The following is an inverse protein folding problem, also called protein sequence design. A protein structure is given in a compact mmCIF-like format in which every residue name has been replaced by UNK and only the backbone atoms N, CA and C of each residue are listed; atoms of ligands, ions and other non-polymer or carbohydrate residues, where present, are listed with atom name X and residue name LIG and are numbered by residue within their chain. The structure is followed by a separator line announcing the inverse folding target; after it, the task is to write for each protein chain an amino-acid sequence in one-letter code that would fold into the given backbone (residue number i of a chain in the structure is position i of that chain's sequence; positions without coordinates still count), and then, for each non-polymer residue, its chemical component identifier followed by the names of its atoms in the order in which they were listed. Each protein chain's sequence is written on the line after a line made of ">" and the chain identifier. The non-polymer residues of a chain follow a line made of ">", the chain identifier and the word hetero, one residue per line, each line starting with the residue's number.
data_IF_725079553609
#
_entry.id   IF_725079553609
#
_cell.length_a   1.000
_cell.length_b   1.000
_cell.length_c   1.000
_cell.angle_alpha   90.00
_cell.angle_beta   90.00
_cell.angle_gamma   90.00
#
_symmetry.space_group_name_H-M   'P 1'
#
loop_
_entity.id
_entity.type
_entity.pdbx_description
1 polymer ?
#
# COMPACT_ATOMS: atom_id res chain seq x y z
N UNK A 1 23.84 -4.47 -70.09
CA UNK A 1 23.71 -3.39 -69.23
C UNK A 1 23.52 -3.93 -67.73
N UNK A 2 24.40 -4.05 -67.07
CA UNK A 2 24.67 -4.73 -65.50
C UNK A 2 23.96 -3.81 -64.53
N UNK A 3 23.06 -3.96 -63.78
CA UNK A 3 22.36 -3.66 -62.62
C UNK A 3 22.43 -4.53 -61.63
N UNK A 4 23.55 -4.88 -60.36
CA UNK A 4 23.59 -5.65 -59.23
C UNK A 4 23.27 -4.55 -58.34
N UNK A 5 22.22 -5.32 -57.36
CA UNK A 5 22.77 -5.23 -55.92
C UNK A 5 21.19 -5.85 -55.02
N UNK A 6 22.17 -5.66 -53.58
CA UNK A 6 21.07 -6.97 -53.08
C UNK A 6 19.99 -7.06 -51.73
N UNK A 7 19.81 -7.57 -51.28
CA UNK A 7 18.92 -7.62 -49.75
C UNK A 7 19.51 -7.13 -48.68
N UNK A 8 19.09 -6.62 -48.00
CA UNK A 8 20.18 -6.21 -46.70
C UNK A 8 18.82 -7.20 -45.63
N UNK A 9 19.37 -7.89 -45.09
CA UNK A 9 18.60 -8.88 -43.65
C UNK A 9 18.97 -7.71 -42.28
N UNK A 10 18.25 -7.67 -41.24
CA UNK A 10 18.70 -7.15 -40.38
C UNK A 10 18.44 -7.82 -39.26
N UNK A 11 19.29 -8.33 -38.35
CA UNK A 11 19.79 -9.06 -37.76
C UNK A 11 20.05 -8.45 -36.16
N UNK A 12 19.53 -7.96 -35.64
CA UNK A 12 20.18 -7.12 -34.02
C UNK A 12 20.18 -8.05 -33.25
N UNK A 13 21.50 -7.87 -32.65
CA UNK A 13 22.39 -8.60 -31.42
C UNK A 13 23.33 -8.31 -31.30
N UNK A 14 22.77 -7.18 -29.96
CA UNK A 14 24.27 -7.26 -29.03
C UNK A 14 24.03 -6.54 -27.67
N UNK A 15 24.38 -7.64 -27.17
CA UNK A 15 24.69 -7.68 -25.57
C UNK A 15 26.10 -7.30 -26.02
N UNK A 16 26.82 -6.01 -24.92
CA UNK A 16 27.94 -6.31 -24.55
C UNK A 16 27.68 -5.37 -23.44
N UNK A 17 28.54 -6.07 -22.30
CA UNK A 17 28.64 -5.24 -20.54
C UNK A 17 30.22 -4.16 -21.47
N UNK A 18 30.42 -3.53 -21.06
CA UNK A 18 31.47 -2.74 -20.52
C UNK A 18 31.71 -2.06 -19.14
N UNK A 19 32.17 -2.32 -18.27
CA UNK A 19 32.94 -1.70 -17.41
C UNK A 19 34.30 -0.84 -17.78
N UNK A 20 34.27 -0.15 -17.55
CA UNK A 20 35.72 1.00 -17.44
C UNK A 20 35.36 2.09 -16.37
N UNK A 21 35.84 1.69 -15.06
CA UNK A 21 36.07 2.67 -13.86
C UNK A 21 37.71 3.89 -14.46
N UNK A 22 36.69 5.01 -14.29
CA UNK A 22 38.04 6.00 -14.54
C UNK A 22 38.21 6.75 -13.25
N UNK A 23 38.98 6.48 -12.43
CA UNK A 23 39.10 7.48 -11.54
C UNK A 23 39.74 8.54 -11.91
N UNK A 24 39.23 10.12 -11.37
CA UNK A 24 39.75 11.47 -11.68
C UNK A 24 40.82 11.90 -10.12
N UNK A 25 41.46 12.60 -10.33
CA UNK A 25 42.28 12.74 -9.00
C UNK A 25 41.86 14.07 -8.90
N UNK A 26 42.49 14.03 -7.54
CA UNK A 26 41.64 14.98 -6.43
C UNK A 26 42.21 16.19 -6.69
N UNK A 27 41.98 17.60 -6.75
CA UNK A 27 42.13 18.41 -6.62
C UNK A 27 41.19 19.57 -6.00
N UNK A 28 41.90 19.83 -4.79
CA UNK A 28 41.22 21.10 -3.45
C UNK A 28 40.66 21.94 -4.02
N UNK A 29 39.30 22.54 -3.29
CA UNK A 29 38.82 23.79 -3.14
C UNK A 29 37.58 23.72 -2.42
N UNK A 30 37.15 24.04 -1.48
CA UNK A 30 36.45 24.32 -0.39
C UNK A 30 34.89 24.48 -0.77
N UNK A 31 34.35 23.64 0.21
CA UNK A 31 32.31 24.49 0.89
C UNK A 31 31.75 24.59 -0.04
N UNK A 32 30.26 23.62 -0.19
CA UNK A 32 29.29 24.24 -0.43
C UNK A 32 28.53 22.45 0.30
N UNK A 33 28.14 22.71 1.50
CA UNK A 33 27.75 21.51 2.39
C UNK A 33 26.16 21.31 1.82
N UNK A 34 26.21 20.38 0.61
CA UNK A 34 24.36 19.80 0.11
C UNK A 34 24.11 18.69 1.60
N UNK A 35 23.17 18.92 2.05
CA UNK A 35 22.46 18.17 3.03
C UNK A 35 21.42 16.88 2.66
N UNK A 36 22.06 15.89 1.82
CA UNK A 36 21.68 14.94 1.36
C UNK A 36 20.32 14.40 2.39
N UNK A 37 19.05 14.24 2.43
CA UNK A 37 18.41 13.94 3.17
C UNK A 37 18.66 12.80 3.99
N UNK A 38 18.64 12.47 5.47
CA UNK A 38 18.71 11.15 6.29
C UNK A 38 17.51 9.84 5.45
N UNK A 39 18.57 9.06 5.18
CA UNK A 39 17.79 7.52 4.78
C UNK A 39 16.86 7.54 5.70
N UNK A 40 15.89 6.52 5.35
CA UNK A 40 14.61 6.12 6.77
C UNK A 40 14.81 5.28 7.38
N UNK A 41 14.90 5.07 8.97
CA UNK A 41 15.10 3.81 9.31
C UNK A 41 15.19 2.55 8.96
N UNK A 42 15.62 1.42 9.22
CA UNK A 42 15.09 0.18 8.58
C UNK A 42 14.10 -0.33 8.81
N UNK A 43 13.28 -0.78 8.58
CA UNK A 43 12.35 -1.47 9.24
C UNK A 43 12.28 -2.15 9.88
N UNK A 44 12.24 -2.09 11.56
CA UNK A 44 12.03 -3.82 12.80
C UNK A 44 11.47 -4.25 12.96
N UNK A 45 11.61 -5.84 12.01
CA UNK A 45 11.14 -6.92 12.06
C UNK A 45 10.51 -6.96 13.56
N UNK A 46 9.59 -6.78 13.95
CA UNK A 46 8.94 -6.96 15.29
C UNK A 46 9.06 -8.70 15.47
N UNK A 47 10.37 -8.92 16.44
CA UNK A 47 10.08 -10.39 16.87
C UNK A 47 9.65 -10.02 18.47
N UNK A 48 8.35 -10.96 18.31
CA UNK A 48 7.46 -10.48 19.32
C UNK A 48 8.63 -11.73 20.65
N UNK A 49 9.15 -11.17 21.31
CA UNK A 49 9.82 -11.99 22.51
C UNK A 49 10.39 -11.12 23.32
N UNK A 50 9.60 -10.27 24.44
CA UNK A 50 9.85 -11.19 25.92
C UNK A 50 9.23 -10.06 26.91
N UNK A 51 8.54 -10.94 27.69
CA UNK A 51 7.77 -10.26 29.05
C UNK A 51 9.11 -10.32 30.11
N UNK A 52 9.35 -8.68 30.78
CA UNK A 52 10.26 -8.71 31.72
C UNK A 52 9.11 -6.96 32.26
N UNK A 53 8.92 -7.36 33.53
CA UNK A 53 8.43 -6.51 33.99
C UNK A 53 8.96 -5.76 35.08
N UNK A 54 9.16 -4.24 35.10
CA UNK A 54 9.34 -3.75 36.02
C UNK A 54 8.77 -2.03 36.50
N UNK A 55 8.38 -1.91 37.63
CA UNK A 55 7.92 -0.81 38.16
C UNK A 55 8.23 0.23 38.22
N UNK A 56 8.14 1.01 37.80
CA UNK A 56 8.32 2.83 37.92
C UNK A 56 7.01 3.40 37.97
N UNK A 57 6.17 3.80 39.00
CA UNK A 57 4.65 5.35 39.26
C UNK A 57 5.01 6.45 38.71
N UNK A 58 4.07 7.09 37.58
CA UNK A 58 3.69 8.18 38.70
C UNK A 58 2.23 8.64 38.72
N UNK A 59 2.26 9.27 39.61
CA UNK A 59 0.49 10.07 39.91
C UNK A 59 0.02 10.48 38.36
N UNK A 60 -1.14 10.01 38.02
CA UNK A 60 -1.83 11.20 37.53
C UNK A 60 -3.49 11.26 38.31
N UNK A 61 -3.76 12.04 37.89
CA UNK A 61 -5.23 12.80 38.67
C UNK A 61 -5.82 12.39 37.51
N UNK A 62 -7.50 11.63 38.62
CA UNK A 62 -8.54 11.30 37.69
C UNK A 62 -9.26 12.40 36.58
N UNK A 63 -9.31 12.10 35.49
CA UNK A 63 -10.49 12.64 34.69
C UNK A 63 -11.01 11.39 34.15
N UNK A 64 -12.19 10.96 34.57
CA UNK A 64 -13.07 9.89 33.77
C UNK A 64 -13.67 10.26 32.46
N UNK A 65 -13.28 9.31 31.56
CA UNK A 65 -13.68 9.81 29.92
C UNK A 65 -14.77 8.67 30.08
N UNK A 66 -16.05 9.31 29.33
CA UNK A 66 -17.38 8.61 29.56
C UNK A 66 -17.42 7.60 28.70
N UNK A 67 -17.94 6.80 28.56
CA UNK A 67 -18.44 4.93 27.47
C UNK A 67 -18.95 5.31 26.24
N UNK A 68 -18.07 5.34 25.30
CA UNK A 68 -18.46 5.30 24.30
C UNK A 68 -19.38 4.13 23.21
N UNK A 69 -20.18 4.07 22.96
CA UNK A 69 -21.48 2.85 22.65
C UNK A 69 -20.25 2.08 21.34
N UNK A 70 -19.97 0.89 21.83
CA UNK A 70 -19.68 -0.26 20.90
C UNK A 70 -20.89 -0.27 19.81
N UNK A 71 -20.95 0.23 18.76
CA UNK A 71 -21.51 -0.30 17.34
C UNK A 71 -20.81 -1.27 16.97
N UNK A 72 -19.98 -2.13 17.22
CA UNK A 72 -19.26 -2.61 16.00
C UNK A 72 -20.35 -3.60 14.85
N UNK A 73 -20.86 -2.92 14.08
CA UNK A 73 -21.03 -3.49 12.33
C UNK A 73 -19.67 -4.81 11.91
N UNK A 74 -19.70 -5.43 12.06
CA UNK A 74 -18.82 -6.47 11.72
C UNK A 74 -18.97 -6.35 9.68
N UNK A 75 -18.41 -5.51 8.90
CA UNK A 75 -18.47 -5.39 7.46
C UNK A 75 -17.38 -6.62 7.19
N UNK A 76 -17.64 -7.55 6.58
CA UNK A 76 -16.63 -8.74 6.65
C UNK A 76 -16.30 -8.50 5.09
N UNK A 77 -15.16 -8.20 5.07
CA UNK A 77 -14.28 -8.13 3.96
C UNK A 77 -13.51 -9.16 3.57
N UNK A 78 -14.03 -10.30 2.56
CA UNK A 78 -13.70 -11.26 2.09
C UNK A 78 -12.40 -10.92 1.25
N UNK A 79 -11.24 -11.22 1.58
CA UNK A 79 -10.38 -10.76 0.56
C UNK A 79 -10.26 -11.53 -1.15
N UNK A 80 -10.99 -11.22 -2.10
CA UNK A 80 -10.97 -11.52 -3.94
C UNK A 80 -9.31 -11.58 -3.51
N UNK A 81 -8.70 -13.22 -3.10
CA UNK A 81 -7.35 -13.47 -3.59
C UNK A 81 -7.36 -15.09 -4.37
N UNK A 82 -7.70 -15.26 -5.39
CA UNK A 82 -7.38 -16.34 -6.10
C UNK A 82 -6.89 -16.08 -7.28
N UNK A 83 -5.40 -16.43 -6.73
CA UNK A 83 -4.39 -16.81 -7.75
C UNK A 83 -4.53 -17.45 -8.88
N UNK A 84 -4.78 -17.66 -9.97
CA UNK A 84 -4.65 -18.24 -11.48
C UNK A 84 -2.59 -19.46 -10.73
N UNK A 85 -2.82 -20.34 -10.56
CA UNK A 85 -2.38 -21.28 -10.81
C UNK A 85 -2.66 -22.64 -10.94
N UNK A 86 -2.21 -23.29 -12.04
CA UNK A 86 -2.08 -24.72 -12.85
C UNK A 86 -1.34 -26.15 -11.34
N UNK A 87 -2.12 -26.64 -11.31
CA UNK A 87 -1.43 -28.65 -11.39
C UNK A 87 -3.02 -29.47 -11.32
N UNK A 88 -2.57 -30.20 -12.81
CA UNK A 88 -2.84 -31.46 -12.31
C UNK A 88 -3.93 -32.49 -11.68
N UNK A 89 -4.79 -33.13 -12.67
CA UNK A 89 -5.83 -33.49 -12.58
C UNK A 89 -5.12 -35.29 -12.55
N UNK A 90 -5.42 -35.47 -10.80
CA UNK A 90 -4.84 -36.92 -10.71
C UNK A 90 -6.12 -37.59 -9.24
N UNK A 91 -7.23 -37.97 -9.58
CA UNK A 91 -7.66 -39.35 -8.70
C UNK A 91 -8.70 -40.01 -9.51
N UNK A 92 -8.45 -41.26 -9.73
CA UNK A 92 -9.13 -42.23 -9.79
C UNK A 92 -10.63 -42.64 -10.23
N UNK A 93 -10.74 -43.52 -11.44
CA UNK A 93 -12.31 -44.01 -11.66
C UNK A 93 -12.18 -44.80 -10.90
N UNK A 94 -13.18 -44.69 -9.64
CA UNK A 94 -13.87 -46.36 -9.00
C UNK A 94 -14.63 -46.72 -9.71
N UNK A 95 -14.16 -48.10 -10.15
CA UNK A 95 -14.58 -49.36 -10.41
C UNK A 95 -16.15 -49.31 -9.90
N UNK A 96 -17.37 -49.76 -10.87
CA UNK A 96 -18.10 -50.45 -10.76
C UNK A 96 -18.38 -51.19 -11.68
N UNK A 97 -17.56 -52.44 -11.30
CA UNK A 97 -17.75 -53.95 -11.64
C UNK A 97 -19.43 -54.28 -11.06
N UNK A 98 -20.41 -54.31 -12.41
CA UNK A 98 -21.67 -55.41 -12.23
C UNK A 98 -21.19 -56.47 -13.17
N UNK A 99 -20.62 -57.24 -12.62
CA UNK A 99 -21.20 -58.72 -12.55
C UNK A 99 -22.57 -58.92 -13.48
N UNK A 100 -23.10 -59.40 -14.33
CA UNK A 100 -24.11 -59.90 -14.96
C UNK A 100 -23.84 -61.02 -16.04
N UNK A 101 -23.62 -62.31 -15.41
CA UNK A 101 -23.91 -63.57 -15.81
C UNK A 101 -23.99 -64.04 -17.24
N UNK A 102 -23.49 -64.94 -17.77
CA UNK A 102 -23.93 -65.38 -19.14
C UNK A 102 -25.42 -65.88 -18.90
N UNK A 103 -25.83 -66.55 -20.35
CA UNK A 103 -25.57 -67.96 -20.83
C UNK A 103 -24.81 -67.82 -21.56
N UNK A 104 -24.21 -69.19 -22.35
CA UNK A 104 -24.57 -69.93 -23.20
C UNK A 104 -25.13 -70.65 -24.46
N UNK A 105 -25.96 -70.15 -25.31
CA UNK A 105 -26.46 -70.95 -26.24
C UNK A 105 -25.71 -72.00 -26.59
N UNK A 106 -26.08 -72.97 -26.33
CA UNK A 106 -25.74 -74.72 -27.13
C UNK A 106 -26.12 -74.77 -28.50
N UNK A 107 -25.56 -75.25 -29.12
CA UNK A 107 -25.81 -75.64 -30.14
C UNK A 107 -26.77 -77.14 -30.31
N UNK A 108 -27.86 -76.97 -30.87
CA UNK A 108 -28.61 -77.91 -31.19
C UNK A 108 -28.16 -79.35 -32.03
N UNK A 109 -27.56 -80.22 -30.75
CA UNK A 109 -27.32 -81.68 -32.20
C UNK A 109 -28.34 -82.03 -32.54
N UNK A 110 -27.91 -82.93 -34.05
CA UNK A 110 -29.79 -83.35 -34.78
C UNK A 110 -29.95 -85.03 -34.13
N UNK A 111 -30.53 -85.13 -33.46
CA UNK A 111 -31.61 -86.57 -33.20
C UNK A 111 -31.04 -87.45 -34.45
N UNK A 112 -30.45 -88.07 -34.23
CA UNK A 112 -30.19 -89.58 -35.11
C UNK A 112 -32.04 -90.44 -34.99
N UNK A 113 -32.51 -90.42 -36.09
CA UNK A 113 -34.01 -91.24 -35.47
C UNK A 113 -33.96 -92.09 -37.30
N UNK A 114 -33.21 -93.25 -37.15
CA UNK A 114 -33.97 -94.43 -36.88
C UNK A 114 -34.90 -94.94 -38.03
N UNK A 115 -34.17 -95.75 -38.66
CA UNK A 115 -34.89 -96.58 -39.94
C UNK A 115 -36.67 -96.93 -39.40
N UNK A 116 -37.21 -97.07 -40.65
CA UNK A 116 -37.73 -97.97 -40.24
C UNK A 116 -38.43 -98.81 -41.78
N UNK A 117 -38.23 -99.87 -42.26
CA UNK A 117 -39.28 -100.82 -43.28
C UNK A 117 -39.46 -100.34 -44.19
N UNK A 118 -38.55 -101.61 -45.20
CA UNK A 118 -39.36 -102.85 -45.45
C UNK A 118 -40.25 -102.16 -47.29
N UNK A 119 -39.28 -101.65 -47.75
CA UNK A 119 -40.49 -101.86 -49.43
C UNK A 119 -39.82 -102.78 -50.06
N UNK A 120 -41.12 -103.68 -50.10
CA UNK A 120 -40.95 -105.11 -50.88
C UNK A 120 -40.26 -105.05 -52.46
N UNK A 121 -39.26 -106.41 -52.44
CA UNK A 121 -38.35 -106.33 -53.27
C UNK A 121 -39.11 -107.19 -54.47
N UNK A 122 -39.92 -106.53 -55.59
CA UNK A 122 -40.84 -107.28 -56.27
C UNK A 122 -39.45 -107.57 -57.67
N UNK A 123 -39.70 -108.95 -57.91
CA UNK A 123 -38.95 -109.23 -58.72
C UNK A 123 -39.76 -108.62 -60.18
N UNK A 124 -39.61 -107.58 -60.48
CA UNK A 124 -39.45 -107.28 -61.63
C UNK A 124 -38.74 -107.73 -62.78
N UNK A 125 -39.10 -107.97 -64.67
CA UNK A 125 -38.51 -108.41 -65.48
C UNK A 125 -37.04 -107.09 -65.86
N UNK A 126 -36.23 -107.44 -65.96
CA UNK A 126 -35.38 -106.66 -67.28
C UNK A 126 -35.52 -105.53 -67.89
N UNK A 127 -36.81 -105.87 -68.90
CA UNK A 127 -37.34 -104.75 -69.61
C UNK A 127 -38.43 -103.94 -69.16
N UNK A 128 -39.16 -104.06 -67.99
CA UNK A 128 -40.22 -103.04 -67.10
C UNK A 128 -39.22 -102.07 -66.11
N UNK A 129 -38.19 -102.77 -65.90
CA UNK A 129 -36.97 -101.97 -64.81
C UNK A 129 -36.56 -100.88 -66.18
N UNK A 130 -36.41 -100.96 -67.17
CA UNK A 130 -35.88 -99.79 -68.18
C UNK A 130 -36.93 -98.89 -68.52
N UNK A 131 -38.06 -99.27 -68.92
CA UNK A 131 -39.46 -98.29 -69.37
C UNK A 131 -39.56 -97.73 -67.86
N UNK A 132 -39.49 -97.91 -66.80
CA UNK A 132 -39.83 -97.25 -65.82
C UNK A 132 -38.52 -96.24 -65.25
N UNK A 133 -37.25 -96.42 -65.56
CA UNK A 133 -36.01 -95.36 -65.60
C UNK A 133 -36.54 -94.50 -66.74
N UNK A 134 -36.85 -94.62 -67.87
CA UNK A 134 -37.11 -93.31 -69.11
C UNK A 134 -38.30 -92.91 -68.51
N UNK A 135 -39.55 -93.38 -68.12
CA UNK A 135 -40.41 -92.55 -67.46
C UNK A 135 -40.25 -91.48 -66.25
N UNK A 136 -39.24 -91.96 -65.26
CA UNK A 136 -38.58 -91.64 -64.17
C UNK A 136 -37.96 -90.54 -64.68
N UNK A 137 -37.08 -90.61 -65.54
CA UNK A 137 -36.27 -89.63 -65.99
C UNK A 137 -37.00 -88.34 -66.75
N UNK A 138 -37.79 -88.67 -67.95
CA UNK A 138 -38.92 -87.64 -68.41
C UNK A 138 -39.67 -86.96 -67.15
N UNK A 139 -39.86 -87.43 -66.12
CA UNK A 139 -40.46 -87.05 -64.81
C UNK A 139 -39.64 -86.03 -64.10
N UNK A 140 -38.89 -86.40 -64.24
CA UNK A 140 -37.21 -85.72 -63.27
C UNK A 140 -36.98 -84.32 -63.84
N UNK A 141 -37.18 -84.38 -65.19
CA UNK A 141 -36.56 -83.40 -66.07
C UNK A 141 -37.56 -82.53 -66.37
N UNK A 142 -38.79 -82.72 -65.98
CA UNK A 142 -39.94 -81.89 -65.86
C UNK A 142 -40.68 -81.28 -64.31
N UNK A 143 -39.80 -81.67 -63.37
CA UNK A 143 -40.12 -81.38 -62.57
C UNK A 143 -38.64 -80.35 -62.19
N UNK A 144 -37.76 -80.82 -62.38
CA UNK A 144 -36.38 -79.97 -62.48
C UNK A 144 -36.67 -78.60 -63.40
N UNK A 145 -37.12 -78.85 -64.81
CA UNK A 145 -37.71 -77.73 -65.19
C UNK A 145 -38.75 -76.57 -64.77
N UNK A 146 -39.69 -77.22 -64.13
CA UNK A 146 -40.31 -76.41 -63.15
C UNK A 146 -39.94 -75.62 -61.71
N UNK A 147 -39.03 -76.36 -61.16
CA UNK A 147 -38.22 -76.07 -59.76
C UNK A 147 -37.04 -75.25 -60.27
N UNK A 148 -36.50 -74.77 -61.80
CA UNK A 148 -35.68 -74.11 -62.19
C UNK A 148 -36.65 -72.64 -62.26
N UNK A 149 -37.61 -72.64 -63.08
CA UNK A 149 -38.84 -71.24 -63.01
C UNK A 149 -38.98 -70.97 -61.88
N UNK A 150 -39.77 -71.80 -60.60
CA UNK A 150 -40.17 -70.96 -59.04
C UNK A 150 -38.59 -70.77 -58.98
N UNK A 151 -37.64 -71.21 -58.71
CA UNK A 151 -36.31 -70.92 -57.98
C UNK A 151 -35.71 -69.53 -59.08
N UNK A 152 -36.04 -69.58 -60.04
CA UNK A 152 -35.51 -68.36 -60.54
C UNK A 152 -36.43 -66.91 -60.29
N UNK A 153 -37.89 -67.07 -60.28
CA UNK A 153 -39.23 -65.95 -59.54
C UNK A 153 -38.89 -65.64 -58.34
N UNK A 154 -38.05 -66.79 -57.63
CA UNK A 154 -38.35 -66.86 -56.11
C UNK A 154 -37.07 -66.11 -56.04
N UNK A 155 -35.69 -66.06 -56.94
CA UNK A 155 -34.30 -65.04 -56.82
C UNK A 155 -34.88 -63.66 -57.33
N UNK A 156 -35.74 -63.71 -58.04
CA UNK A 156 -36.18 -61.85 -58.97
C UNK A 156 -37.04 -61.42 -57.85
N UNK A 157 -37.63 -62.33 -57.10
CA UNK A 157 -38.72 -61.50 -55.89
C UNK A 157 -37.41 -61.17 -54.80
N UNK A 158 -37.02 -62.03 -54.51
CA UNK A 158 -35.88 -61.18 -53.34
C UNK A 158 -34.83 -60.51 -54.01
N UNK A 159 -34.29 -60.17 -55.15
CA UNK A 159 -33.56 -59.32 -55.77
C UNK A 159 -34.63 -57.88 -55.13
N UNK A 160 -35.61 -58.08 -56.17
CA UNK A 160 -36.57 -56.36 -56.04
C UNK A 160 -36.84 -56.35 -54.44
N UNK A 161 -37.41 -57.14 -53.44
CA UNK A 161 -37.21 -56.57 -51.90
C UNK A 161 -35.85 -56.39 -51.52
N UNK A 162 -34.67 -56.69 -51.98
CA UNK A 162 -33.42 -56.03 -51.68
C UNK A 162 -32.99 -54.70 -52.25
N UNK A 163 -33.76 -54.57 -53.14
CA UNK A 163 -33.53 -53.10 -54.19
C UNK A 163 -34.30 -52.53 -53.17
N UNK A 164 -35.72 -52.49 -53.35
CA UNK A 164 -36.60 -52.04 -52.29
C UNK A 164 -35.83 -51.95 -50.95
N UNK A 165 -35.72 -52.71 -50.24
CA UNK A 165 -35.34 -52.26 -48.59
C UNK A 165 -33.72 -51.15 -49.29
N UNK A 166 -32.55 -51.37 -49.83
CA UNK A 166 -31.53 -50.84 -50.29
C UNK A 166 -31.88 -48.92 -50.63
N UNK A 167 -33.19 -49.34 -50.97
CA UNK A 167 -33.87 -47.81 -51.37
C UNK A 167 -34.29 -46.66 -50.52
N UNK A 168 -34.77 -47.71 -49.99
CA UNK A 168 -35.51 -47.14 -48.57
C UNK A 168 -34.53 -46.81 -47.18
N UNK A 169 -33.37 -47.78 -47.23
CA UNK A 169 -32.18 -47.28 -45.97
C UNK A 169 -31.37 -46.09 -46.43
N UNK A 170 -31.13 -46.14 -47.93
CA UNK A 170 -30.77 -44.97 -48.60
C UNK A 170 -31.19 -43.42 -48.58
N UNK A 171 -32.81 -43.39 -48.53
CA UNK A 171 -33.88 -42.80 -48.16
C UNK A 171 -34.01 -41.52 -47.14
N UNK A 172 -33.96 -42.91 -45.93
CA UNK A 172 -33.75 -42.90 -44.51
C UNK A 172 -32.04 -41.84 -44.37
N UNK A 173 -31.35 -42.77 -44.76
CA UNK A 173 -29.96 -42.52 -44.27
C UNK A 173 -29.53 -40.68 -44.69
N UNK A 174 -30.32 -40.49 -45.99
CA UNK A 174 -30.33 -39.21 -46.76
C UNK A 174 -30.94 -38.12 -45.95
N UNK A 175 -32.59 -38.45 -45.41
CA UNK A 175 -32.80 -37.98 -44.17
C UNK A 175 -32.44 -37.81 -43.06
N UNK A 176 -31.46 -38.46 -42.42
CA UNK A 176 -30.75 -38.26 -41.43
C UNK A 176 -29.75 -37.21 -41.46
N UNK A 177 -28.98 -37.27 -42.43
CA UNK A 177 -27.69 -36.76 -42.77
C UNK A 177 -28.12 -35.29 -42.90
N UNK A 178 -29.59 -35.03 -43.67
CA UNK A 178 -30.26 -33.59 -43.47
C UNK A 178 -30.75 -33.07 -42.23
N UNK A 179 -31.03 -34.23 -41.54
CA UNK A 179 -31.42 -33.41 -39.89
C UNK A 179 -30.27 -32.61 -39.37
N UNK A 180 -29.15 -33.73 -39.31
CA UNK A 180 -27.98 -33.64 -38.58
C UNK A 180 -27.36 -32.14 -39.46
N UNK A 181 -27.53 -32.19 -40.49
CA UNK A 181 -26.78 -30.21 -41.25
C UNK A 181 -27.70 -29.79 -40.74
N UNK A 182 -28.62 -30.10 -40.65
CA UNK A 182 -29.51 -28.51 -40.09
C UNK A 182 -29.35 -28.46 -38.48
N UNK A 183 -29.29 -29.41 -37.66
CA UNK A 183 -28.62 -28.96 -36.32
C UNK A 183 -27.79 -28.59 -35.93
N UNK A 184 -26.56 -29.17 -36.63
CA UNK A 184 -25.54 -28.61 -36.81
C UNK A 184 -25.37 -26.90 -37.23
N UNK A 185 -25.88 -26.67 -38.09
CA UNK A 185 -26.24 -24.88 -38.82
C UNK A 185 -26.68 -24.02 -38.03
N UNK A 186 -27.93 -24.62 -37.43
CA UNK A 186 -28.53 -24.13 -36.42
C UNK A 186 -27.78 -23.95 -34.99
N UNK A 187 -26.87 -25.09 -34.60
CA UNK A 187 -26.21 -24.97 -33.81
C UNK A 187 -25.22 -23.79 -34.07
N UNK A 188 -24.53 -23.64 -34.91
CA UNK A 188 -23.33 -22.86 -35.24
C UNK A 188 -23.74 -21.55 -35.10
N UNK A 189 -25.17 -21.30 -35.91
CA UNK A 189 -25.62 -19.97 -35.71
C UNK A 189 -26.00 -19.74 -34.67
N UNK A 190 -26.58 -20.64 -33.94
CA UNK A 190 -26.46 -20.06 -32.24
C UNK A 190 -25.18 -19.38 -31.54
N UNK A 191 -24.22 -20.91 -31.29
CA UNK A 191 -22.91 -20.04 -30.96
C UNK A 191 -22.58 -18.69 -31.41
N UNK A 192 -22.64 -18.17 -32.90
CA UNK A 192 -22.74 -17.12 -33.43
C UNK A 192 -22.90 -15.99 -32.96
N UNK A 193 -24.25 -15.71 -32.94
CA UNK A 193 -24.90 -15.00 -32.12
C UNK A 193 -24.20 -14.59 -30.61
N UNK A 194 -24.39 -15.94 -29.66
CA UNK A 194 -23.76 -15.96 -28.15
C UNK A 194 -22.31 -15.10 -28.20
N UNK A 195 -21.52 -15.36 -29.20
CA UNK A 195 -20.57 -15.05 -29.64
C UNK A 195 -20.32 -13.36 -29.81
N UNK A 196 -20.94 -12.56 -30.52
CA UNK A 196 -21.18 -11.43 -30.89
C UNK A 196 -21.65 -10.81 -29.68
N UNK A 197 -22.96 -11.17 -28.67
CA UNK A 197 -23.41 -10.60 -27.61
C UNK A 197 -22.01 -10.75 -26.24
N UNK A 198 -21.39 -11.89 -26.61
CA UNK A 198 -20.32 -11.99 -25.66
C UNK A 198 -19.24 -10.77 -25.83
N UNK A 199 -18.65 -10.51 -27.09
CA UNK A 199 -18.16 -9.29 -27.20
C UNK A 199 -18.55 -8.44 -27.13
N UNK A 200 -19.56 -7.63 -27.37
CA UNK A 200 -20.42 -6.36 -27.23
C UNK A 200 -21.15 -6.22 -25.37
N UNK A 201 -20.82 -7.64 -25.08
CA UNK A 201 -20.73 -7.21 -23.38
C UNK A 201 -19.34 -6.73 -22.82
N UNK A 202 -18.16 -7.52 -23.51
CA UNK A 202 -17.05 -7.24 -22.99
C UNK A 202 -16.82 -6.24 -22.86
N UNK A 203 -16.95 -5.88 -24.31
CA UNK A 203 -16.63 -4.12 -24.88
C UNK A 203 -17.11 -3.41 -23.99
N UNK A 204 -18.13 -3.51 -24.00
CA UNK A 204 -19.11 -2.37 -22.63
C UNK A 204 -18.24 -2.37 -21.40
N UNK A 205 -18.06 -3.84 -20.85
CA UNK A 205 -16.84 -3.77 -19.47
C UNK A 205 -15.80 -3.00 -19.25
N UNK A 206 -15.40 -3.27 -20.76
CA UNK A 206 -13.98 -2.63 -20.51
C UNK A 206 -14.13 -1.20 -20.60
N UNK A 207 -14.88 -0.70 -21.22
CA UNK A 207 -15.08 0.85 -21.42
C UNK A 207 -15.54 1.66 -20.18
N UNK A 208 -16.05 0.98 -19.28
CA UNK A 208 -16.73 1.09 -17.94
C UNK A 208 -15.69 0.95 -16.90
N UNK A 209 -14.95 0.20 -17.29
CA UNK A 209 -13.72 -0.33 -16.35
C UNK A 209 -12.51 0.83 -16.72
N UNK A 210 -12.42 1.12 -18.02
CA UNK A 210 -11.99 2.61 -18.24
C UNK A 210 -12.02 3.57 -17.75
N UNK A 211 -13.46 4.10 -17.88
CA UNK A 211 -13.89 5.53 -17.19
C UNK A 211 -13.63 5.44 -15.52
N UNK A 212 -13.96 4.28 -14.84
CA UNK A 212 -13.95 4.50 -13.60
C UNK A 212 -12.69 4.65 -12.86
N UNK A 213 -12.06 3.92 -14.03
CA UNK A 213 -10.24 4.30 -13.89
C UNK A 213 -9.68 5.45 -13.61
N UNK A 214 -10.23 6.28 -14.82
CA UNK A 214 -10.09 7.59 -15.05
C UNK A 214 -10.65 8.48 -13.83
N UNK A 215 -11.45 8.15 -13.81
CA UNK A 215 -12.40 9.00 -12.24
C UNK A 215 -11.26 9.03 -11.24
N UNK A 216 -11.42 7.69 -10.85
CA UNK A 216 -10.41 7.53 -9.63
C UNK A 216 -8.73 8.11 -9.92
N UNK A 217 -8.31 7.96 -10.92
CA UNK A 217 -6.98 8.56 -11.08
C UNK A 217 -6.84 9.96 -11.12
N UNK A 218 -8.35 10.56 -11.87
CA UNK A 218 -8.56 12.27 -11.08
C UNK A 218 -8.80 12.29 -9.62
N UNK A 219 -9.70 11.73 -9.06
CA UNK A 219 -9.86 11.38 -7.78
C UNK A 219 -8.46 11.75 -7.19
N UNK A 220 -7.49 10.83 -7.26
CA UNK A 220 -6.78 10.80 -6.29
C UNK A 220 -5.61 11.83 -6.97
N UNK A 221 -5.10 12.81 -8.18
CA UNK A 221 -4.94 13.55 -8.63
C UNK A 221 -5.09 14.88 -7.98
N UNK A 222 -6.70 15.41 -7.64
CA UNK A 222 -7.26 15.95 -7.07
C UNK A 222 -6.90 16.14 -5.57
N UNK A 223 -7.02 15.10 -4.93
CA UNK A 223 -6.59 14.75 -3.61
C UNK A 223 -5.20 15.18 -3.17
N UNK A 224 -4.20 14.48 -3.79
CA UNK A 224 -3.27 15.01 -3.87
C UNK A 224 -2.73 16.37 -3.99
N UNK A 225 -3.21 17.01 -5.14
CA UNK A 225 -3.03 18.68 -5.23
C UNK A 225 -3.51 19.55 -4.24
N UNK A 226 -4.62 18.50 -3.04
CA UNK A 226 -5.43 19.36 -2.02
C UNK A 226 -4.35 19.92 -1.06
N UNK A 227 -4.05 17.83 -0.52
CA UNK A 227 -2.69 17.78 0.30
C UNK A 227 -2.04 18.63 0.36
N UNK A 228 -1.04 18.97 -0.93
CA UNK A 228 -0.03 20.03 -1.30
C UNK A 228 -0.47 21.61 -1.12
N UNK A 229 -1.42 21.57 -1.27
CA UNK A 229 -1.97 23.12 -1.26
C UNK A 229 -2.24 23.49 0.79
N UNK A 230 -2.97 21.89 1.07
CA UNK A 230 -2.04 22.39 2.60
C UNK A 230 -1.61 22.49 3.09
N UNK A 231 -0.63 21.64 2.89
CA UNK A 231 0.59 21.37 3.37
C UNK A 231 1.59 22.57 3.08
N UNK A 232 1.46 23.45 2.04
CA UNK A 232 2.13 24.39 1.42
C UNK A 232 1.52 25.74 2.33
N UNK A 233 0.21 25.90 2.38
CA UNK A 233 -0.28 26.54 3.64
C UNK A 233 -0.50 26.96 5.41
N UNK A 234 0.60 25.53 5.16
CA UNK A 234 0.91 25.01 6.89
C UNK A 234 1.87 25.59 6.92
N UNK A 235 3.10 25.39 6.07
CA UNK A 235 4.64 25.69 5.70
C UNK A 235 4.29 27.31 5.97
N UNK A 236 3.62 28.20 5.13
CA UNK A 236 3.73 29.73 4.49
C UNK A 236 2.74 30.57 6.09
N UNK A 237 1.53 29.55 7.01
CA UNK A 237 1.22 30.22 7.98
C UNK A 237 2.53 30.05 9.20
N UNK A 238 3.20 28.86 9.25
CA UNK A 238 4.22 28.58 10.16
C UNK A 238 5.30 30.28 9.97
N UNK A 239 5.80 30.26 8.95
CA UNK A 239 6.97 31.24 8.62
C UNK A 239 6.23 32.16 8.70
N UNK A 240 4.81 32.66 8.23
CA UNK A 240 5.05 34.32 9.06
C UNK A 240 4.36 34.24 10.49
N UNK A 241 4.36 33.16 10.88
CA UNK A 241 4.14 33.20 12.40
C UNK A 241 5.65 33.62 12.54
N UNK A 242 6.60 33.13 12.42
CA UNK A 242 7.99 33.15 12.89
C UNK A 242 8.66 34.35 12.60
N UNK A 243 8.08 35.06 11.07
CA UNK A 243 8.87 36.42 10.90
C UNK A 243 7.92 37.44 11.81
N UNK A 244 6.40 37.49 11.92
CA UNK A 244 5.96 38.37 12.93
C UNK A 244 6.37 38.38 14.21
N UNK A 245 6.89 37.19 14.90
CA UNK A 245 7.60 37.57 16.34
C UNK A 245 8.97 38.02 16.48
N UNK A 246 9.69 37.34 15.03
CA UNK A 246 11.26 37.92 15.40
C UNK A 246 10.73 39.41 14.91
N UNK A 247 9.90 40.14 13.84
CA UNK A 247 9.85 41.43 14.03
C UNK A 247 9.48 42.09 14.85
N UNK A 248 8.49 41.73 16.12
CA UNK A 248 8.06 41.70 17.04
C UNK A 248 9.09 42.09 18.13
N UNK A 249 9.94 41.01 18.32
CA UNK A 249 10.98 40.88 18.87
C UNK A 249 12.37 42.15 18.77
N UNK A 250 12.47 42.73 17.53
CA UNK A 250 13.38 43.05 16.97
C UNK A 250 12.64 44.68 17.24
N UNK A 251 11.23 44.61 17.33
CA UNK A 251 10.43 46.13 17.50
C UNK A 251 11.06 46.61 18.80
N UNK A 252 10.85 45.65 20.01
CA UNK A 252 10.49 46.09 21.21
C UNK A 252 12.27 45.86 21.62
N UNK A 253 13.34 45.49 20.77
CA UNK A 253 14.56 45.66 21.46
C UNK A 253 15.19 46.53 21.18
N UNK A 254 14.79 47.29 19.43
CA UNK A 254 15.02 48.64 18.98
C UNK A 254 14.50 49.60 20.45
N UNK A 255 12.98 49.56 20.58
CA UNK A 255 12.51 50.49 21.23
C UNK A 255 13.07 50.41 22.39
N UNK A 256 13.73 49.61 23.26
CA UNK A 256 14.27 49.54 24.63
C UNK A 256 15.79 50.16 24.20
N UNK A 257 16.53 49.98 23.35
CA UNK A 257 17.82 50.47 23.14
C UNK A 257 18.06 51.97 23.16
N UNK A 258 16.49 52.60 22.13
CA UNK A 258 16.12 53.82 22.25
C UNK A 258 15.82 54.20 23.90
N UNK A 259 15.29 53.80 24.71
CA UNK A 259 14.62 53.96 26.48
C UNK A 259 15.96 53.97 26.97
N UNK A 260 17.13 52.92 26.94
CA UNK A 260 18.55 52.87 27.69
C UNK A 260 19.26 54.20 27.33
N UNK A 261 19.17 54.16 26.09
CA UNK A 261 20.02 55.27 25.77
C UNK A 261 19.41 56.72 26.22
N UNK A 262 18.24 57.13 26.33
CA UNK A 262 17.71 58.15 27.15
C UNK A 262 17.78 58.33 28.41
N UNK A 263 18.29 57.18 29.38
CA UNK A 263 18.24 56.98 30.64
C UNK A 263 19.95 57.34 30.90
N UNK A 264 20.77 56.50 29.57
CA UNK A 264 21.96 56.63 29.90
C UNK A 264 22.55 57.81 29.61
N UNK A 265 21.87 58.59 29.06
CA UNK A 265 21.87 60.49 28.95
C UNK A 265 21.74 61.34 30.15
N UNK A 266 20.55 60.85 30.78
CA UNK A 266 20.02 61.48 31.88
C UNK A 266 20.59 61.09 32.99
N UNK A 267 21.46 59.84 33.24
CA UNK A 267 22.14 59.27 34.85
C UNK A 267 23.32 60.09 34.10
N UNK A 268 24.11 59.85 33.12
CA UNK A 268 25.46 60.49 32.58
C UNK A 268 25.29 62.19 33.22
N UNK A 269 24.49 62.74 32.24
CA UNK A 269 24.23 64.17 32.47
C UNK A 269 23.84 64.93 34.05
N UNK A 270 23.04 64.43 34.83
CA UNK A 270 22.57 64.60 36.02
C UNK A 270 23.70 65.00 37.07
N UNK A 271 25.46 64.15 36.34
CA UNK A 271 26.75 64.59 37.26
C UNK A 271 26.76 64.81 38.35
N UNK A 272 25.75 64.37 39.39
CA UNK A 272 25.80 65.34 40.33
C UNK A 272 25.94 63.59 41.40
N UNK A 273 26.97 63.16 42.79
CA UNK A 273 26.72 62.45 43.31
C UNK A 273 25.30 61.21 43.93
N UNK A 274 24.19 62.22 43.24
CA UNK A 274 22.80 62.14 43.76
C UNK A 274 23.30 60.25 43.55
N UNK A 275 23.25 59.71 44.79
CA UNK A 275 22.80 58.12 44.64
C UNK A 275 21.68 57.84 44.36
N UNK A 276 21.89 57.11 43.01
CA UNK A 276 20.95 56.54 42.59
C UNK A 276 20.11 55.53 43.48
N UNK A 277 19.17 55.45 43.93
CA UNK A 277 18.04 54.86 44.93
C UNK A 277 16.79 54.36 44.58
N UNK A 278 16.38 53.27 45.03
CA UNK A 278 15.00 52.68 44.71
C UNK A 278 14.90 51.43 45.62
N UNK A 279 13.84 50.53 45.34
CA UNK A 279 13.33 49.06 45.72
C UNK A 279 13.87 47.56 44.90
N UNK A 280 14.13 47.06 45.25
CA UNK A 280 14.45 45.93 44.27
C UNK A 280 14.17 44.44 45.36
N UNK A 281 13.26 43.33 44.40
CA UNK A 281 13.54 42.19 44.92
C UNK A 281 14.30 41.50 44.00
N UNK A 282 15.43 40.69 44.79
CA UNK A 282 16.31 39.87 44.86
C UNK A 282 16.30 38.62 45.18
N UNK A 283 17.00 37.89 44.83
CA UNK A 283 17.40 36.29 45.19
C UNK A 283 18.69 35.62 44.81
N UNK A 284 19.56 35.84 45.84
CA UNK A 284 21.18 35.37 46.22
C UNK A 284 21.14 33.95 45.87
N UNK A 285 22.51 33.09 45.41
CA UNK A 285 22.32 31.84 45.95
C UNK A 285 22.20 31.52 47.42
N UNK A 286 22.52 32.46 48.50
CA UNK A 286 22.73 31.86 49.58
C UNK A 286 20.96 32.10 49.60
N UNK A 287 20.59 32.24 49.25
CA UNK A 287 18.79 32.82 49.76
C UNK A 287 17.71 32.21 48.18
N UNK A 288 17.40 31.11 48.87
CA UNK A 288 16.25 30.72 47.76
C UNK A 288 15.28 31.68 47.91
N UNK A 289 15.20 32.30 48.99
CA UNK A 289 13.54 33.21 48.91
C UNK A 289 14.01 34.80 48.27
N UNK A 290 13.32 35.20 47.42
CA UNK A 290 13.04 36.61 46.79
C UNK A 290 12.55 37.34 48.74
N UNK A 291 13.96 38.36 48.44
CA UNK A 291 13.93 39.44 49.60
C UNK A 291 13.87 40.78 48.82
N UNK A 292 13.02 41.67 48.78
CA UNK A 292 13.01 43.03 48.51
C UNK A 292 13.83 43.80 49.45
N UNK A 293 14.57 44.76 48.92
CA UNK A 293 15.28 45.43 49.41
C UNK A 293 15.70 46.66 48.92
N UNK A 294 15.93 47.66 49.43
CA UNK A 294 16.06 48.99 49.38
C UNK A 294 17.62 49.16 48.90
N UNK A 295 17.68 49.52 47.80
CA UNK A 295 19.07 49.92 47.14
C UNK A 295 19.73 51.13 47.11
N UNK A 296 20.98 51.39 47.33
CA UNK A 296 21.61 52.76 47.03
C UNK A 296 22.56 52.55 46.21
N UNK A 297 22.85 52.64 45.36
CA UNK A 297 24.05 52.67 44.49
C UNK A 297 24.87 53.72 44.00
N UNK A 298 26.36 53.54 44.38
CA UNK A 298 27.66 54.71 44.18
C UNK A 298 28.29 54.25 43.19
N UNK A 299 28.01 55.55 42.15
CA UNK A 299 28.54 55.32 40.72
C UNK A 299 29.97 55.83 40.45
N UNK A 300 30.62 56.97 41.79
CA UNK A 300 31.94 56.92 41.75
C UNK A 300 32.75 55.62 42.30
N UNK A 301 32.23 54.88 43.15
CA UNK A 301 32.81 53.45 43.91
C UNK A 301 32.41 52.16 43.41
N UNK A 302 31.80 52.51 42.05
CA UNK A 302 30.98 51.08 41.64
C UNK A 302 30.16 50.19 42.52
N UNK A 303 29.45 50.92 43.16
CA UNK A 303 29.04 50.06 44.48
C UNK A 303 27.57 49.78 44.56
N UNK A 304 26.94 48.82 44.86
CA UNK A 304 25.60 48.73 45.10
C UNK A 304 25.30 47.91 46.66
N UNK A 305 24.71 48.83 47.23
CA UNK A 305 24.74 48.92 48.95
C UNK A 305 23.61 48.29 48.86
N UNK A 306 22.91 47.39 49.51
CA UNK A 306 21.57 46.54 50.27
C UNK A 306 21.07 47.20 51.21
N UNK A 307 19.98 47.78 51.75
CA UNK A 307 18.87 47.69 52.94
C UNK A 307 18.05 47.18 53.24
N UNK A 308 17.63 47.06 54.74
CA UNK A 308 16.76 46.11 54.66
C UNK A 308 15.52 47.69 54.18
N UNK A 309 15.53 48.34 54.66
CA UNK A 309 14.36 49.24 54.34
C UNK A 309 15.15 51.48 53.98
N UNK A 310 14.32 51.87 53.22
CA UNK A 310 15.05 53.27 52.95
C UNK A 310 15.36 54.31 54.10
N UNK A 311 14.63 53.65 55.15
CA UNK A 311 14.72 54.29 56.82
C UNK A 311 15.86 54.08 57.38
N UNK A 312 16.13 53.25 57.42
CA UNK A 312 17.35 51.73 57.88
C UNK A 312 18.62 51.77 57.14
N UNK A 313 19.12 53.16 56.75
CA UNK A 313 20.43 53.14 56.14
C UNK A 313 21.51 52.95 57.18
N UNK A 314 21.22 52.86 58.31
CA UNK A 314 22.52 52.41 59.24
C UNK A 314 23.33 51.39 59.08
N UNK A 315 22.64 50.13 59.01
CA UNK A 315 23.37 48.95 58.53
C UNK A 315 23.42 48.68 56.88
N UNK A 316 24.03 48.58 56.16
CA UNK A 316 24.03 47.51 54.86
C UNK A 316 24.06 46.24 54.98
N UNK A 317 22.75 45.38 54.20
CA UNK A 317 22.45 44.19 54.55
C UNK A 317 23.42 43.47 53.71
N UNK A 318 23.36 43.97 52.74
CA UNK A 318 24.96 43.51 51.54
C UNK A 318 25.53 44.72 51.06
N UNK A 319 26.85 44.84 50.84
CA UNK A 319 27.30 45.39 49.92
C UNK A 319 28.75 44.85 48.83
N UNK A 320 28.17 45.14 47.52
CA UNK A 320 28.43 44.63 46.58
C UNK A 320 29.47 45.64 45.32
N UNK A 321 30.63 45.63 45.50
CA UNK A 321 31.58 45.95 44.41
C UNK A 321 31.44 45.96 42.92
N UNK A 322 30.86 46.03 42.30
CA UNK A 322 30.69 45.84 40.51
C UNK A 322 31.69 45.90 40.28
N UNK A 323 32.94 46.82 40.22
CA UNK A 323 33.90 46.86 39.46
C UNK A 323 35.33 45.53 39.50
N UNK A 324 35.06 45.11 37.52
CA UNK A 324 35.21 43.57 37.32
C UNK A 324 34.81 42.26 38.26
N UNK A 325 33.90 42.67 38.70
CA UNK A 325 33.34 41.07 39.58
C UNK A 325 32.42 41.06 38.53
N UNK A 326 31.36 41.90 37.52
CA UNK A 326 30.60 41.29 37.09
C UNK A 326 30.69 40.96 35.91
N UNK A 327 30.42 39.66 35.42
CA UNK A 327 30.93 39.37 34.06
C UNK A 327 29.49 39.54 33.23
N UNK A 328 28.08 39.73 33.18
CA UNK A 328 27.19 39.51 32.45
C UNK A 328 25.77 39.96 33.12
N UNK A 329 25.48 40.87 32.20
CA UNK A 329 23.83 41.26 32.69
C UNK A 329 22.52 40.44 31.61
N UNK A 330 21.96 39.14 32.06
CA UNK A 330 21.52 38.50 31.04
C UNK A 330 20.00 38.31 31.31
N UNK A 331 18.99 38.36 30.82
CA UNK A 331 17.91 38.08 30.41
C UNK A 331 17.53 37.11 30.48
N UNK A 332 15.65 36.89 31.08
CA UNK A 332 15.26 35.12 30.81
C UNK A 332 15.14 34.56 29.96
N UNK A 333 15.43 34.59 28.26
CA UNK A 333 15.78 34.22 27.20
C UNK A 333 17.54 34.11 27.09
N UNK A 334 17.93 34.35 27.83
CA UNK A 334 19.79 34.16 27.95
C UNK A 334 19.54 33.20 28.76
N UNK A 335 19.31 31.91 29.00
CA UNK A 335 19.40 30.38 29.42
C UNK A 335 18.59 31.01 31.28
N UNK A 336 17.83 32.30 31.51
CA UNK A 336 17.30 32.19 32.52
C UNK A 336 15.70 31.92 32.78
N UNK A 337 15.63 30.66 32.36
CA UNK A 337 14.07 30.58 31.67
C UNK A 337 12.78 31.02 33.11
N UNK A 338 13.90 30.50 34.00
CA UNK A 338 13.09 30.50 35.56
C UNK A 338 11.98 32.12 35.62
N UNK A 339 12.90 33.13 34.92
CA UNK A 339 12.36 34.75 35.05
C UNK A 339 11.55 35.22 34.24
N UNK A 340 11.04 34.32 33.08
CA UNK A 340 10.08 34.35 32.11
C UNK A 340 8.69 34.71 32.84
N UNK A 341 8.22 33.95 33.88
CA UNK A 341 6.98 34.35 34.89
C UNK A 341 6.97 35.63 35.65
N UNK A 342 8.52 36.13 35.92
CA UNK A 342 8.23 37.50 36.63
C UNK A 342 9.00 38.80 36.21
N UNK A 343 7.65 40.07 35.70
CA UNK A 343 8.09 40.86 34.59
C UNK A 343 8.77 41.91 35.27
N UNK A 344 9.80 41.93 34.27
CA UNK A 344 10.54 43.57 35.17
C UNK A 344 12.39 42.72 35.61
N UNK A 345 12.39 41.09 35.04
CA UNK A 345 13.09 40.46 35.62
C UNK A 345 14.50 40.52 34.79
N UNK A 346 15.66 40.49 35.15
CA UNK A 346 17.20 39.92 34.89
C UNK A 346 17.74 39.25 35.85
N UNK A 347 19.19 38.69 35.91
CA UNK A 347 19.65 38.03 36.08
C UNK A 347 21.42 39.14 35.88
N UNK A 348 22.18 39.08 36.62
CA UNK A 348 23.35 39.65 37.11
C UNK A 348 24.31 38.13 37.15
N UNK A 349 25.60 38.44 36.78
CA UNK A 349 26.60 36.96 36.78
C UNK A 349 27.39 37.74 36.34
N UNK A 350 28.08 36.67 38.07
CA UNK A 350 29.50 37.52 38.58
C UNK A 350 30.52 36.25 37.70
N UNK A 351 31.56 36.94 37.82
CA UNK A 351 33.00 36.04 37.77
C UNK A 351 33.33 34.74 38.11
N UNK A 352 32.53 34.92 39.58
CA UNK A 352 32.75 33.77 40.85
C UNK A 352 31.60 33.14 39.89
N UNK A 353 31.22 32.46 38.80
CA UNK A 353 29.84 32.17 38.48
C UNK A 353 28.77 32.12 39.54
N UNK A 354 28.39 32.46 40.47
CA UNK A 354 27.37 33.27 41.09
C UNK A 354 26.48 34.08 39.82
N UNK A 355 25.18 33.51 40.47
CA UNK A 355 23.80 34.56 39.68
C UNK A 355 23.00 35.60 40.31
N UNK A 356 22.81 36.10 40.35
CA UNK A 356 22.04 37.10 41.36
C UNK A 356 20.78 37.56 40.75
N UNK A 357 19.64 37.10 40.91
CA UNK A 357 18.19 37.06 40.11
C UNK A 357 17.39 38.12 40.63
N UNK A 358 16.98 39.01 40.28
CA UNK A 358 16.32 40.48 40.38
C UNK A 358 15.27 40.96 39.58
N UNK A 359 14.19 41.89 40.25
CA UNK A 359 13.38 42.26 39.75
C UNK A 359 13.09 43.49 39.99
N UNK A 360 12.26 44.74 39.41
CA UNK A 360 12.04 46.11 39.53
C UNK A 360 10.96 45.68 39.42
N UNK A 361 9.73 47.01 39.89
CA UNK A 361 8.57 47.16 40.25
C UNK A 361 7.85 47.59 38.92
N UNK A 362 8.60 48.10 38.33
CA UNK A 362 8.48 49.09 36.57
C UNK A 362 9.42 48.63 35.71
N UNK A 363 9.06 48.78 34.73
CA UNK A 363 10.37 48.35 33.48
C UNK A 363 11.78 49.85 33.37
N UNK A 364 10.42 51.46 33.86
CA UNK A 364 11.69 52.27 33.91
C UNK A 364 13.07 52.03 35.26
N UNK A 365 12.47 51.35 36.49
CA UNK A 365 13.41 50.77 37.52
C UNK A 365 14.27 49.99 36.63
N UNK A 366 13.75 49.08 36.31
CA UNK A 366 14.41 47.86 35.57
C UNK A 366 15.45 48.45 34.41
N UNK A 367 15.08 49.24 33.62
CA UNK A 367 16.26 49.65 32.54
C UNK A 367 17.25 50.71 33.86
N UNK A 368 16.67 51.50 34.44
CA UNK A 368 18.23 52.64 35.15
C UNK A 368 18.63 51.24 36.09
N UNK A 369 17.98 50.24 36.30
CA UNK A 369 19.03 49.77 37.20
C UNK A 369 20.17 49.02 36.14
N UNK A 370 19.48 48.33 34.89
CA UNK A 370 20.83 47.69 34.34
C UNK A 370 21.34 48.90 33.51
N UNK A 371 21.88 49.98 33.43
CA UNK A 371 21.77 51.04 32.68
C UNK A 371 23.44 51.45 34.04
N UNK A 372 23.12 51.50 35.08
CA UNK A 372 24.05 51.63 36.35
C UNK A 372 24.61 50.34 36.59
N UNK A 373 24.35 49.37 36.59
CA UNK A 373 24.75 47.62 36.66
C UNK A 373 25.95 48.28 35.33
N UNK A 374 25.49 48.18 34.73
CA UNK A 374 26.55 48.07 33.29
C UNK A 374 27.65 49.13 33.17
N UNK A 375 27.46 50.39 33.78
CA UNK A 375 28.19 51.32 33.97
C UNK A 375 29.04 50.83 34.92
N UNK A 376 28.48 50.54 35.86
CA UNK A 376 29.87 50.31 36.79
C UNK A 376 30.70 48.92 36.61
N UNK A 377 29.92 48.10 36.11
CA UNK A 377 30.77 46.70 35.58
C UNK A 377 31.44 46.90 34.54
N UNK A 378 31.27 48.09 33.59
CA UNK A 378 32.02 48.35 32.32
C UNK A 378 31.41 47.19 30.97
N UNK A 379 30.28 46.64 31.66
CA UNK A 379 29.62 46.25 30.48
C UNK A 379 29.14 46.91 29.44
N UNK A 380 28.85 46.47 28.18
CA UNK A 380 27.83 46.93 27.11
C UNK A 380 26.84 46.29 27.05
N UNK A 381 25.78 47.13 27.48
CA UNK A 381 24.56 46.43 26.84
C UNK A 381 23.86 45.98 25.74
#
# INVERSE_FOLDING_TARGET
>A
MTINCPQARFKATFMTHLFTLRRKPHTMTEALESSVPPTPPPKDIVVAHHKVSFHTYPQQTYSKPLPIPQQHEYINEKPLGVSEYYVVPETQPQTTLLLASSPPRSVPRPPRKSNPDGSPVVLLTPEERAKRRLAAQRKREREEEEALREEQDRRALKQRQREEQERQEREEEARRKALLAEHLRQAAARKAKEERDARECEERRLREVQERKRIDHEKRLQYTRKLEKWRFEQIQRAASQSSEKEEELRRSAEERRIRIARISDQVLQDGSNTAMCGWVTIQTPELLAWKRRYFKFDLTRSQLTLYRNQLDTSRAMDVVNMDGRVDSLNEWYEGFEELEAIPHSFALRFVDRQSWLMYADTAEEKDKLLVLLSEAGGIIL
#
